data_IF_359307806836
#
_entry.id   IF_359307806836
#
_cell.length_a   1.000
_cell.length_b   1.000
_cell.length_c   1.000
_cell.angle_alpha   90.00
_cell.angle_beta   90.00
_cell.angle_gamma   90.00
#
_symmetry.space_group_name_H-M   'P 1'
#
loop_
_entity.id
_entity.type
_entity.pdbx_description
1 polymer ?
#
# COMPACT_ATOMS: atom_id res chain seq x y z
N UNK A 1 -9.26 -16.44 47.70
CA UNK A 1 -9.08 -15.47 46.67
C UNK A 1 -8.79 -14.82 45.52
N UNK A 2 -8.55 -16.16 44.92
CA UNK A 2 -7.84 -15.69 43.50
C UNK A 2 -9.39 -15.61 42.44
N UNK A 3 -10.75 -15.86 42.69
CA UNK A 3 -11.74 -16.20 41.28
C UNK A 3 -12.21 -14.68 41.18
N UNK A 4 -12.08 -13.31 42.33
CA UNK A 4 -12.39 -12.50 41.99
C UNK A 4 -11.41 -10.60 41.29
N UNK A 5 -10.40 -11.24 41.15
CA UNK A 5 -9.36 -10.55 40.42
C UNK A 5 -9.41 -10.96 38.81
N UNK A 6 -9.94 -12.07 37.95
CA UNK A 6 -9.97 -12.42 36.91
C UNK A 6 -11.08 -11.81 36.50
N UNK A 7 -12.43 -11.86 37.44
CA UNK A 7 -13.66 -10.98 37.01
C UNK A 7 -13.52 -9.60 37.20
N UNK A 8 -12.41 -8.75 37.55
CA UNK A 8 -12.46 -7.70 37.71
C UNK A 8 -11.59 -7.24 36.21
N UNK A 9 -10.21 -7.97 35.86
CA UNK A 9 -9.72 -7.84 35.07
C UNK A 9 -10.63 -7.85 33.73
N UNK A 10 -11.43 -9.02 33.39
CA UNK A 10 -12.25 -8.78 32.15
C UNK A 10 -13.35 -8.29 32.06
N UNK A 11 -14.15 -7.46 33.73
CA UNK A 11 -14.82 -6.42 33.72
C UNK A 11 -14.38 -4.93 33.51
N UNK A 12 -12.70 -4.67 33.71
CA UNK A 12 -12.38 -3.65 33.30
C UNK A 12 -11.94 -3.54 32.13
N UNK A 13 -11.14 -4.95 30.93
CA UNK A 13 -11.28 -4.90 29.84
C UNK A 13 -12.26 -4.35 28.96
N UNK A 14 -13.35 -5.35 28.84
CA UNK A 14 -15.03 -4.98 28.48
C UNK A 14 -15.45 -3.73 28.90
N UNK A 15 -15.23 -2.53 29.93
CA UNK A 15 -14.99 -1.57 30.29
C UNK A 15 -14.23 -0.45 29.41
N UNK A 16 -13.16 -1.14 29.32
CA UNK A 16 -11.81 -0.02 28.77
C UNK A 16 -12.53 -0.59 26.83
N UNK A 17 -13.07 -1.26 26.53
CA UNK A 17 -13.52 -2.06 25.30
C UNK A 17 -14.70 -1.13 24.91
N UNK A 18 -15.73 -0.85 26.11
CA UNK A 18 -17.03 -0.07 26.03
C UNK A 18 -16.19 1.04 25.90
N UNK A 19 -15.80 1.55 26.70
CA UNK A 19 -15.02 3.10 26.56
C UNK A 19 -14.27 3.25 25.26
N UNK A 20 -13.65 2.42 24.34
CA UNK A 20 -12.66 2.63 23.67
C UNK A 20 -13.96 3.00 22.42
N UNK A 21 -15.12 1.89 22.23
CA UNK A 21 -15.94 1.63 21.12
C UNK A 21 -16.73 3.00 20.89
N UNK A 22 -16.46 4.15 21.69
CA UNK A 22 -17.64 5.04 21.57
C UNK A 22 -16.74 6.71 21.70
N UNK A 23 -15.34 6.75 21.18
CA UNK A 23 -14.51 8.01 20.78
C UNK A 23 -14.87 8.46 20.02
N UNK A 24 -16.10 9.63 20.38
CA UNK A 24 -16.92 10.10 19.13
C UNK A 24 -16.30 11.25 18.44
N UNK A 25 -16.36 10.67 17.10
CA UNK A 25 -15.19 11.07 15.30
C UNK A 25 -15.72 12.53 16.14
N UNK A 26 -14.42 13.20 15.56
CA UNK A 26 -14.61 15.00 15.20
C UNK A 26 -15.44 15.08 14.17
N UNK A 27 -15.77 16.49 13.90
CA UNK A 27 -16.30 16.49 12.40
C UNK A 27 -15.76 16.27 11.03
N UNK A 28 -14.79 16.65 11.32
CA UNK A 28 -13.86 16.35 10.18
C UNK A 28 -13.71 14.86 10.13
N UNK A 29 -13.50 14.13 11.08
CA UNK A 29 -13.53 12.67 10.69
C UNK A 29 -14.57 11.90 10.22
N UNK A 30 -15.73 12.54 11.10
CA UNK A 30 -16.95 12.05 10.46
C UNK A 30 -17.53 12.60 9.16
N UNK A 31 -16.98 13.34 8.11
CA UNK A 31 -17.10 13.95 7.21
C UNK A 31 -16.18 13.34 6.25
N UNK A 32 -14.85 12.73 6.65
CA UNK A 32 -14.09 12.26 5.90
C UNK A 32 -14.18 10.54 6.05
N UNK A 33 -14.86 9.96 6.90
CA UNK A 33 -15.59 8.70 6.21
C UNK A 33 -16.63 8.55 5.71
N UNK A 34 -17.63 9.79 5.75
CA UNK A 34 -19.08 9.84 4.93
C UNK A 34 -18.57 9.86 3.84
N UNK A 35 -17.33 10.20 3.30
CA UNK A 35 -16.66 11.00 1.80
C UNK A 35 -16.83 9.18 1.02
N UNK A 36 -16.24 8.24 1.80
CA UNK A 36 -15.82 7.30 1.64
C UNK A 36 -16.64 6.66 0.59
N UNK A 37 -16.83 6.63 -0.40
CA UNK A 37 -17.45 5.58 -1.92
C UNK A 37 -16.69 4.37 -2.24
N UNK A 38 -15.57 3.73 -1.63
CA UNK A 38 -15.19 2.61 -2.47
C UNK A 38 -16.01 1.53 -0.84
N UNK A 39 -15.72 0.48 -1.96
CA UNK A 39 -15.63 -0.78 -0.97
C UNK A 39 -15.24 -0.71 0.65
N UNK A 40 -16.10 -0.85 1.83
CA UNK A 40 -16.08 -1.25 3.16
C UNK A 40 -15.04 -2.18 3.24
N UNK A 41 -14.02 -2.37 3.04
CA UNK A 41 -12.60 -3.71 3.61
C UNK A 41 -12.76 -3.88 5.24
N UNK A 42 -13.36 -2.70 5.86
CA UNK A 42 -13.38 -3.25 7.47
C UNK A 42 -14.76 -4.56 7.66
N UNK A 43 -15.48 -4.14 6.36
CA UNK A 43 -16.49 -5.47 6.70
C UNK A 43 -15.87 -6.83 6.47
N UNK A 44 -15.06 -6.62 4.97
CA UNK A 44 -14.11 -7.91 4.95
C UNK A 44 -13.30 -8.17 5.95
N UNK A 45 -12.64 -7.49 7.06
CA UNK A 45 -11.65 -7.78 7.91
C UNK A 45 -12.36 -8.54 8.64
N UNK A 46 -13.37 -7.90 9.59
CA UNK A 46 -14.30 -8.62 10.31
C UNK A 46 -14.78 -10.33 10.00
N UNK A 47 -14.89 -10.57 8.51
CA UNK A 47 -14.81 -12.15 8.30
C UNK A 47 -13.80 -12.72 7.76
N UNK A 48 -12.95 -12.26 7.21
CA UNK A 48 -11.98 -13.29 6.42
C UNK A 48 -10.75 -13.18 7.56
N UNK A 49 -10.34 -12.00 8.14
CA UNK A 49 -9.36 -11.75 8.75
C UNK A 49 -9.21 -12.25 10.18
N UNK A 50 -7.88 -13.07 10.32
CA UNK A 50 -7.46 -13.91 11.33
C UNK A 50 -6.90 -12.76 12.52
N UNK A 51 -7.06 -13.08 13.62
CA UNK A 51 -6.71 -11.98 15.27
C UNK A 51 -5.54 -13.02 15.45
N UNK A 52 -4.68 -12.22 15.88
CA UNK A 52 -3.50 -13.08 16.22
C UNK A 52 -3.51 -12.70 18.31
N UNK A 53 -3.14 -13.66 18.83
CA UNK A 53 -2.95 -13.09 19.76
C UNK A 53 -1.71 -12.77 20.66
N UNK A 54 -0.72 -12.62 19.60
CA UNK A 54 0.39 -11.40 20.01
C UNK A 54 -0.45 -10.07 20.10
N UNK A 55 0.04 -9.60 21.24
CA UNK A 55 -0.11 -8.29 21.38
C UNK A 55 0.52 -7.41 20.77
N UNK A 56 1.20 -6.29 19.93
CA UNK A 56 2.11 -5.25 19.66
C UNK A 56 2.73 -4.30 20.58
N UNK A 57 4.03 -4.38 21.23
CA UNK A 57 4.39 -3.56 21.97
C UNK A 57 5.05 -2.39 21.04
N UNK A 58 5.95 -1.44 22.13
CA UNK A 58 7.17 -0.58 21.98
C UNK A 58 8.20 -1.34 21.69
N UNK A 59 8.74 -2.68 21.58
CA UNK A 59 9.70 -3.26 21.04
C UNK A 59 9.74 -3.73 19.74
N UNK A 60 8.27 -4.04 19.23
CA UNK A 60 7.61 -3.92 17.73
C UNK A 60 7.90 -2.78 17.36
N UNK A 61 8.15 -2.00 17.59
CA UNK A 61 8.26 -0.20 16.67
C UNK A 61 9.31 -0.23 16.04
N UNK A 62 8.93 0.03 14.56
CA UNK A 62 9.86 0.01 13.78
C UNK A 62 10.18 1.28 13.88
N UNK A 63 12.28 1.62 13.59
CA UNK A 63 12.59 2.96 13.86
C UNK A 63 11.93 4.23 12.79
N UNK A 64 12.18 5.49 13.19
CA UNK A 64 11.85 6.51 12.27
C UNK A 64 11.76 6.86 11.40
N UNK A 65 12.97 6.36 10.93
CA UNK A 65 13.57 6.43 9.68
C UNK A 65 12.96 5.31 8.49
N UNK A 66 12.73 4.19 9.23
CA UNK A 66 11.81 3.40 8.20
C UNK A 66 10.56 3.79 7.92
N UNK A 67 9.57 4.38 9.20
CA UNK A 67 8.37 5.01 9.11
C UNK A 67 8.44 5.87 8.34
N UNK A 68 9.54 6.85 7.80
CA UNK A 68 9.37 8.16 7.02
C UNK A 68 9.61 7.30 5.87
N UNK A 69 10.69 6.48 5.34
CA UNK A 69 11.06 5.95 4.22
C UNK A 69 9.73 5.46 3.60
N UNK A 70 8.97 4.31 4.18
CA UNK A 70 7.80 4.02 4.12
C UNK A 70 6.74 4.78 4.04
N UNK A 71 6.50 5.59 4.73
CA UNK A 71 5.18 6.87 4.43
C UNK A 71 6.06 7.98 2.68
N UNK A 72 7.20 7.97 2.05
CA UNK A 72 7.38 8.36 1.38
C UNK A 72 7.32 7.98 0.08
N UNK A 73 7.64 6.44 -0.22
CA UNK A 73 6.99 5.39 -0.84
C UNK A 73 6.21 5.15 -0.92
N UNK A 74 5.04 5.06 -0.63
CA UNK A 74 3.74 5.48 0.09
C UNK A 74 2.99 5.98 -0.73
N UNK A 75 3.41 7.75 -1.09
CA UNK A 75 3.41 8.49 -1.81
C UNK A 75 3.12 8.33 -3.19
N UNK A 76 4.13 7.25 -3.86
CA UNK A 76 4.33 6.79 -5.14
C UNK A 76 3.13 5.59 -5.41
N UNK A 77 3.19 5.27 -4.28
CA UNK A 77 2.04 3.52 -4.29
C UNK A 77 0.16 4.67 -4.33
N UNK A 78 0.34 5.17 -3.99
CA UNK A 78 -1.41 6.04 -3.94
C UNK A 78 -1.23 6.86 -5.52
N UNK A 79 -0.11 7.88 -5.88
CA UNK A 79 -0.06 8.33 -6.63
C UNK A 79 -0.24 7.22 -8.06
N UNK A 80 -0.48 6.39 -8.28
CA UNK A 80 -0.84 5.82 -9.38
C UNK A 80 -1.84 5.18 -9.60
N UNK A 81 -3.02 5.80 -8.26
CA UNK A 81 -4.40 5.68 -8.42
C UNK A 81 -5.08 7.00 -9.28
N UNK A 82 -3.91 7.49 -9.48
CA UNK A 82 -4.64 9.56 -10.13
C UNK A 82 -5.45 9.25 -11.45
N UNK A 83 -6.75 9.54 -11.59
CA UNK A 83 -7.05 9.67 -12.69
C UNK A 83 -6.40 10.65 -13.67
N UNK A 84 -5.44 11.68 -13.91
CA UNK A 84 -4.32 12.40 -14.22
C UNK A 84 -3.38 11.33 -15.38
N UNK A 85 -3.38 11.46 -16.42
CA UNK A 85 -1.94 11.27 -16.79
C UNK A 85 -0.53 11.37 -15.90
N UNK A 86 -0.15 10.41 -15.88
CA UNK A 86 1.82 11.04 -15.09
C UNK A 86 1.91 11.83 -15.73
N UNK A 87 2.23 12.02 -17.05
CA UNK A 87 2.94 13.11 -17.31
C UNK A 87 2.31 14.18 -17.51
N UNK A 88 0.86 14.35 -17.51
CA UNK A 88 0.39 15.78 -16.41
C UNK A 88 0.76 15.83 -14.83
N UNK A 89 0.42 15.05 -14.42
CA UNK A 89 1.12 14.88 -12.89
C UNK A 89 2.50 15.77 -12.66
N UNK A 90 3.62 14.61 -12.88
CA UNK A 90 4.72 15.29 -12.80
C UNK A 90 5.33 16.58 -13.70
N UNK A 91 4.62 16.43 -14.83
CA UNK A 91 4.58 18.31 -15.35
C UNK A 91 4.75 19.46 -14.50
N UNK A 92 3.68 19.03 -13.73
CA UNK A 92 3.18 20.45 -13.05
C UNK A 92 2.51 19.71 -11.48
N UNK A 93 4.06 19.39 -10.55
CA UNK A 93 3.85 18.53 -9.03
C UNK A 93 4.36 19.92 -8.46
N UNK A 94 4.91 21.05 -8.80
CA UNK A 94 5.00 22.26 -8.30
C UNK A 94 3.20 22.75 -7.61
N UNK A 95 2.57 23.08 -8.74
CA UNK A 95 1.25 23.65 -8.90
C UNK A 95 0.23 22.58 -7.73
N UNK A 96 0.47 21.29 -8.05
CA UNK A 96 -0.54 20.02 -7.48
C UNK A 96 -0.48 20.55 -6.49
N UNK A 97 1.47 20.52 -5.72
CA UNK A 97 1.73 20.16 -4.38
C UNK A 97 1.23 21.37 -3.27
N UNK A 98 0.94 22.67 -3.91
CA UNK A 98 0.66 23.66 -3.08
C UNK A 98 -0.48 23.25 -2.30
N UNK A 99 -1.15 24.53 -1.22
CA UNK A 99 -1.95 23.63 -0.33
C UNK A 99 -3.42 23.96 -0.65
N UNK A 100 -3.86 23.02 0.15
CA UNK A 100 -5.57 22.87 -0.73
C UNK A 100 -5.98 22.43 -2.14
N UNK A 101 -4.47 21.48 -3.02
CA UNK A 101 -4.30 21.42 -4.17
C UNK A 101 -4.38 19.56 -3.56
N UNK A 102 -4.28 18.76 -4.78
CA UNK A 102 -4.61 17.26 -4.34
C UNK A 102 -3.28 16.66 -3.61
N UNK A 103 -1.84 16.79 -4.10
CA UNK A 103 -0.38 16.72 -3.66
C UNK A 103 -0.39 17.50 -2.56
N UNK A 104 -0.99 18.24 -2.02
CA UNK A 104 -0.46 18.92 -0.68
C UNK A 104 -0.20 17.66 0.63
N UNK A 105 0.87 17.72 1.06
CA UNK A 105 1.68 16.85 1.54
C UNK A 105 2.13 15.56 1.06
N UNK A 106 2.33 15.48 -0.43
CA UNK A 106 3.39 14.78 -0.68
C UNK A 106 4.64 14.99 -1.40
N UNK A 107 5.18 15.22 0.13
CA UNK A 107 6.53 15.86 -0.07
C UNK A 107 7.80 14.95 -0.97
N UNK A 108 7.34 13.67 -0.87
CA UNK A 108 8.77 12.63 -1.21
C UNK A 108 8.71 12.97 -3.42
N UNK A 109 7.21 13.44 -3.78
CA UNK A 109 7.19 13.21 -4.83
C UNK A 109 8.09 14.42 -6.06
N UNK A 110 8.22 15.69 -5.29
CA UNK A 110 8.95 16.82 -6.12
C UNK A 110 10.43 16.37 -6.14
N UNK A 111 11.14 16.64 -6.91
CA UNK A 111 12.79 16.41 -7.55
C UNK A 111 12.32 14.84 -8.41
N UNK A 112 11.23 14.31 -8.44
CA UNK A 112 11.96 13.41 -9.16
C UNK A 112 11.07 13.50 -10.91
N UNK A 113 11.84 12.95 -11.48
CA UNK A 113 11.54 12.86 -13.29
C UNK A 113 10.50 11.71 -13.56
N UNK A 114 9.35 11.91 -14.20
CA UNK A 114 9.19 10.54 -15.01
C UNK A 114 9.50 9.73 -15.90
N UNK A 115 10.00 9.06 -15.92
CA UNK A 115 10.00 7.95 -16.85
C UNK A 115 9.45 7.62 -17.99
N UNK A 116 8.28 6.72 -17.47
CA UNK A 116 7.25 6.24 -18.28
C UNK A 116 5.82 5.77 -17.51
N UNK A 117 4.82 6.62 -18.17
CA UNK A 117 3.45 6.63 -17.58
C UNK A 117 3.09 5.24 -18.81
N UNK A 118 2.34 4.73 -17.92
CA UNK A 118 1.59 3.04 -19.01
C UNK A 118 0.15 2.74 -18.26
N UNK A 119 -0.66 2.47 -19.52
CA UNK A 119 -1.79 1.38 -19.23
C UNK A 119 -1.43 0.07 -19.12
N UNK A 120 -1.78 -0.88 -18.74
CA UNK A 120 -1.96 -2.62 -18.59
C UNK A 120 -2.90 -3.26 -20.01
N UNK A 121 -2.08 -3.95 -20.70
CA UNK A 121 -3.78 -4.38 -21.39
C UNK A 121 -4.69 -5.08 -21.31
N UNK A 122 -4.41 -5.53 -20.09
CA UNK A 122 -5.27 -5.90 -19.41
C UNK A 122 -6.35 -5.05 -18.04
N UNK A 123 -7.68 -4.91 -18.37
CA UNK A 123 -8.42 -3.99 -16.81
C UNK A 123 -7.30 -2.61 -17.25
N UNK A 124 -7.15 -1.89 -18.37
CA UNK A 124 -6.44 -0.77 -18.58
C UNK A 124 -5.18 -0.11 -17.14
N UNK A 125 -4.88 -1.17 -16.72
CA UNK A 125 -4.11 -0.96 -15.06
C UNK A 125 -3.15 0.10 -15.21
N UNK A 126 -3.14 1.09 -14.49
CA UNK A 126 -2.35 2.14 -14.64
C UNK A 126 -1.57 2.09 -13.34
N UNK A 127 -0.16 2.52 -13.76
CA UNK A 127 1.30 2.32 -13.55
C UNK A 127 2.01 3.75 -13.91
N UNK A 128 3.56 3.42 -13.59
CA UNK A 128 4.67 4.27 -14.06
C UNK A 128 5.65 4.02 -13.48
N UNK A 129 6.76 4.69 -14.37
CA UNK A 129 7.89 4.88 -13.53
C UNK A 129 8.81 6.12 -13.48
N UNK A 130 9.13 6.19 -12.28
CA UNK A 130 9.33 7.65 -12.28
C UNK A 130 11.40 7.42 -11.36
N UNK A 131 12.37 8.59 -11.89
CA UNK A 131 13.89 8.53 -11.52
C UNK A 131 13.04 9.28 -10.19
N UNK A 132 13.63 9.02 -8.85
CA UNK A 132 13.65 9.89 -7.56
C UNK A 132 14.92 10.49 -7.61
N UNK A 133 15.50 11.58 -8.14
CA UNK A 133 16.83 12.09 -8.22
C UNK A 133 17.17 11.80 -6.76
N UNK A 134 16.48 12.78 -5.51
CA UNK A 134 17.47 12.82 -4.42
C UNK A 134 18.17 11.27 -3.46
N UNK A 135 17.57 10.76 -3.96
CA UNK A 135 17.67 9.16 -2.96
C UNK A 135 18.48 8.32 -4.33
N UNK A 136 18.14 8.75 -5.57
CA UNK A 136 19.07 8.45 -7.00
C UNK A 136 17.99 6.52 -7.29
N UNK A 137 16.77 6.51 -6.72
CA UNK A 137 15.61 5.72 -6.77
C UNK A 137 14.97 5.53 -8.09
N UNK A 138 14.99 4.63 -8.93
CA UNK A 138 14.00 4.48 -10.24
C UNK A 138 12.80 3.72 -9.68
N UNK A 139 11.36 4.37 -9.16
CA UNK A 139 10.30 3.92 -8.68
C UNK A 139 9.30 3.51 -9.68
N UNK A 140 8.84 2.47 -9.35
CA UNK A 140 7.74 1.49 -10.39
C UNK A 140 6.73 1.30 -9.31
N UNK A 141 6.03 2.46 -9.68
CA UNK A 141 3.95 2.34 -9.21
C UNK A 141 3.13 1.96 -9.60
N UNK A 142 2.28 1.11 -9.42
CA UNK A 142 1.51 0.01 -9.77
C UNK A 142 0.08 0.39 -9.06
N UNK A 143 -1.18 0.80 -9.66
CA UNK A 143 -2.34 0.75 -9.49
C UNK A 143 -2.97 -0.21 -8.62
N UNK A 144 -4.27 -0.21 -7.71
CA UNK A 144 -4.68 -1.09 -7.80
C UNK A 144 -6.31 -1.09 -8.59
N UNK A 145 -6.65 -1.90 -8.77
CA UNK A 145 -8.20 -1.91 -9.54
C UNK A 145 -9.37 -1.83 -8.58
N UNK A 146 -10.07 -1.04 -9.17
CA UNK A 146 -11.46 -0.79 -8.78
C UNK A 146 -12.36 -2.21 -9.06
N UNK A 147 -12.29 -3.10 -10.03
CA UNK A 147 -12.85 -3.96 -10.71
C UNK A 147 -12.30 -4.89 -9.80
N UNK A 148 -11.23 -5.47 -9.16
CA UNK A 148 -10.58 -6.27 -8.15
C UNK A 148 -12.15 -6.38 -7.24
N UNK A 149 -13.13 -5.48 -6.78
CA UNK A 149 -14.00 -6.03 -5.95
C UNK A 149 -14.91 -6.65 -6.30
N UNK A 150 -15.09 -7.51 -7.26
CA UNK A 150 -15.71 -8.26 -7.83
C UNK A 150 -15.07 -9.85 -7.99
N UNK A 151 -13.78 -9.48 -8.43
CA UNK A 151 -13.29 -10.68 -7.84
C UNK A 151 -12.67 -10.94 -6.33
N UNK A 152 -12.83 -10.30 -5.67
CA UNK A 152 -13.06 -10.70 -4.17
C UNK A 152 -14.26 -10.90 -3.66
N UNK A 153 -15.37 -10.31 -4.10
CA UNK A 153 -16.86 -11.11 -4.10
C UNK A 153 -16.96 -12.17 -4.86
N UNK A 154 -16.81 -12.14 -5.95
CA UNK A 154 -16.61 -13.75 -6.82
C UNK A 154 -15.77 -14.40 -6.16
N UNK A 155 -15.96 -15.42 -5.36
CA UNK A 155 -14.44 -16.18 -4.85
C UNK A 155 -13.73 -17.06 -5.36
N UNK A 156 -13.78 -16.63 -6.34
CA UNK A 156 -12.61 -17.36 -7.75
C UNK A 156 -11.04 -16.89 -7.18
N UNK A 157 -10.92 -17.86 -6.14
CA UNK A 157 -9.61 -18.18 -5.82
C UNK A 157 -8.90 -18.77 -6.68
N UNK A 158 -8.90 -19.04 -7.86
CA UNK A 158 -8.16 -20.01 -8.59
C UNK A 158 -7.02 -19.95 -8.68
N UNK A 159 -6.20 -20.84 -8.28
CA UNK A 159 -4.51 -20.46 -8.81
C UNK A 159 -4.27 -21.30 -9.64
N UNK A 160 -3.38 -20.66 -10.90
CA UNK A 160 -2.87 -21.37 -11.97
C UNK A 160 -1.37 -21.52 -11.62
N UNK A 161 -0.54 -22.33 -12.41
CA UNK A 161 0.79 -23.13 -12.02
C UNK A 161 1.77 -21.30 -12.23
N UNK A 162 2.61 -21.16 -11.39
CA UNK A 162 3.79 -20.03 -12.27
C UNK A 162 4.81 -20.48 -12.71
N UNK A 163 5.42 -19.94 -13.63
CA UNK A 163 6.78 -20.47 -14.56
C UNK A 163 7.70 -20.74 -13.31
N UNK A 164 7.61 -20.03 -12.77
CA UNK A 164 9.41 -20.09 -11.43
C UNK A 164 9.42 -21.16 -10.78
N UNK A 165 8.97 -22.05 -11.21
CA UNK A 165 9.04 -23.82 -10.26
C UNK A 165 7.84 -25.13 -10.29
N UNK A 166 8.19 -26.03 -10.44
CA UNK A 166 7.47 -27.08 -10.39
C UNK A 166 6.40 -26.89 -8.59
N UNK A 167 5.27 -27.15 -8.42
CA UNK A 167 4.60 -26.94 -7.87
C UNK A 167 3.83 -25.39 -7.32
N UNK A 168 5.00 -24.45 -8.10
CA UNK A 168 4.70 -23.16 -7.51
C UNK A 168 3.50 -22.56 -8.53
N UNK A 169 1.75 -21.91 -7.71
CA UNK A 169 1.11 -21.32 -7.63
C UNK A 169 0.58 -19.82 -7.27
N UNK A 170 0.23 -18.97 -8.83
CA UNK A 170 -0.12 -17.56 -7.88
C UNK A 170 -1.80 -17.95 -8.52
N UNK A 171 -2.28 -16.16 -7.67
CA UNK A 171 -3.92 -16.08 -8.11
C UNK A 171 -4.13 -15.64 -9.55
N UNK A 172 -4.94 -16.42 -10.47
CA UNK A 172 -4.67 -16.27 -11.79
C UNK A 172 -5.46 -15.27 -12.11
N UNK A 173 -6.30 -14.17 -11.28
CA UNK A 173 -6.14 -12.75 -11.64
C UNK A 173 -4.74 -12.19 -11.79
N UNK A 174 -4.10 -12.26 -10.75
CA UNK A 174 -3.04 -11.19 -10.50
C UNK A 174 -1.92 -11.13 -11.89
N UNK A 175 -1.94 -12.76 -11.81
CA UNK A 175 -0.86 -13.42 -12.77
C UNK A 175 -1.02 -12.52 -14.13
N UNK A 176 -2.86 -12.25 -14.58
CA UNK A 176 -3.49 -12.17 -15.79
C UNK A 176 -3.16 -10.42 -15.59
N UNK A 177 -3.45 -9.97 -14.85
CA UNK A 177 -2.79 -8.49 -14.44
C UNK A 177 -1.33 -7.98 -14.85
N UNK A 178 -0.41 -8.83 -13.94
CA UNK A 178 0.77 -8.46 -14.03
C UNK A 178 1.69 -9.08 -15.43
N UNK A 179 1.19 -9.87 -16.53
CA UNK A 179 1.37 -9.67 -17.63
C UNK A 179 0.50 -9.23 -18.13
N UNK A 180 -0.06 -8.15 -18.46
CA UNK A 180 -0.61 -7.07 -19.05
C UNK A 180 0.21 -5.65 -18.94
N UNK A 181 0.76 -5.28 -17.67
CA UNK A 181 1.64 -4.79 -17.43
C UNK A 181 3.17 -5.02 -17.71
N UNK A 182 3.69 -6.08 -17.23
CA UNK A 182 4.84 -7.04 -17.59
C UNK A 182 6.12 -5.88 -18.65
N UNK A 183 5.31 -6.19 -19.87
CA UNK A 183 6.24 -5.21 -20.95
C UNK A 183 6.48 -3.65 -20.70
N UNK A 184 5.36 -2.86 -20.25
CA UNK A 184 5.92 -1.97 -20.06
C UNK A 184 6.54 -1.14 -18.99
N UNK A 185 6.44 -1.96 -18.18
CA UNK A 185 7.37 -1.90 -16.28
C UNK A 185 8.76 -2.32 -16.62
N UNK A 186 8.61 -3.42 -17.49
CA UNK A 186 10.23 -3.59 -18.41
C UNK A 186 10.46 -2.67 -18.92
N UNK A 187 10.14 -1.85 -19.91
CA UNK A 187 10.52 -1.11 -20.84
C UNK A 187 11.30 0.00 -19.77
N UNK A 188 10.33 0.75 -19.18
CA UNK A 188 9.97 1.90 -18.28
C UNK A 188 11.80 1.33 -17.42
N UNK A 189 11.74 0.12 -16.36
CA UNK A 189 12.80 -0.19 -16.10
C UNK A 189 14.30 0.61 -17.29
N UNK A 190 14.26 -0.38 -18.00
CA UNK A 190 15.52 -0.39 -18.96
C UNK A 190 15.67 1.12 -19.43
N UNK A 191 14.84 1.52 -19.78
CA UNK A 191 14.54 3.24 -19.85
C UNK A 191 15.66 4.17 -19.05
N UNK A 192 14.48 3.85 -17.45
CA UNK A 192 15.28 4.51 -16.29
C UNK A 192 16.89 4.22 -15.95
N UNK A 193 17.29 3.10 -16.24
CA UNK A 193 18.58 2.52 -15.67
C UNK A 193 19.42 3.00 -17.16
N UNK A 194 18.85 3.62 -18.40
CA UNK A 194 19.52 3.87 -19.36
C UNK A 194 19.37 5.46 -19.60
N UNK A 195 18.92 5.74 -18.69
CA UNK A 195 19.06 7.53 -18.32
C UNK A 195 19.47 8.38 -17.33
N UNK A 196 19.58 7.75 -16.36
CA UNK A 196 19.84 7.74 -15.42
C UNK A 196 20.96 6.90 -13.58
N UNK A 197 21.54 7.95 -12.90
CA UNK A 197 22.56 7.12 -12.38
C UNK A 197 21.32 6.27 -11.47
N UNK A 198 21.09 5.02 -11.63
CA UNK A 198 20.48 4.20 -10.56
C UNK A 198 21.15 3.29 -9.66
N UNK A 199 20.90 3.87 -8.10
CA UNK A 199 21.01 2.94 -6.89
C UNK A 199 20.50 2.16 -6.26
N UNK A 200 19.10 1.94 -6.84
CA UNK A 200 18.17 1.16 -6.01
C UNK A 200 16.62 0.93 -6.76
N UNK A 201 16.15 0.00 -7.44
CA UNK A 201 14.99 0.16 -8.03
C UNK A 201 13.66 -0.38 -7.03
N UNK A 202 12.62 0.30 -7.00
CA UNK A 202 11.87 0.18 -5.63
C UNK A 202 10.42 -0.11 -6.44
N UNK A 203 10.11 -0.93 -6.14
CA UNK A 203 8.63 -1.54 -6.81
C UNK A 203 7.45 -1.78 -5.98
N UNK A 204 6.62 -0.85 -5.82
CA UNK A 204 5.56 -0.38 -4.99
C UNK A 204 4.07 -0.15 -5.52
N UNK A 205 3.27 -0.46 -5.07
CA UNK A 205 1.82 -0.91 -4.95
C UNK A 205 0.57 -0.84 -3.55
N UNK A 206 -0.09 0.13 -4.12
CA UNK A 206 -0.78 -0.49 -2.87
C UNK A 206 -2.09 -1.78 -3.60
N UNK A 207 -2.87 -2.52 -2.41
CA UNK A 207 -4.03 -3.06 -2.78
C UNK A 207 -3.43 -4.15 -3.73
N UNK A 208 -3.95 -4.48 -4.82
CA UNK A 208 -3.67 -5.26 -5.67
C UNK A 208 -2.78 -5.07 -7.03
N UNK A 209 -2.68 -3.76 -6.55
CA UNK A 209 -0.94 -2.98 -7.48
C UNK A 209 0.17 -3.50 -6.74
N UNK A 210 -0.13 -3.69 -5.38
CA UNK A 210 0.84 -4.40 -4.39
C UNK A 210 1.52 -5.86 -5.01
N UNK A 211 0.43 -6.43 -5.03
CA UNK A 211 0.59 -8.41 -5.42
C UNK A 211 1.07 -8.40 -6.82
N UNK A 212 0.93 -6.90 -7.74
CA UNK A 212 1.17 -6.96 -8.86
C UNK A 212 3.02 -6.81 -8.91
N UNK A 213 3.27 -5.77 -7.76
CA UNK A 213 4.73 -5.41 -7.77
C UNK A 213 5.30 -6.69 -7.18
N UNK A 214 5.00 -7.34 -6.31
CA UNK A 214 5.79 -9.00 -6.18
C UNK A 214 5.96 -9.59 -7.18
N UNK A 215 5.06 -10.11 -7.70
CA UNK A 215 5.11 -10.84 -9.38
C UNK A 215 6.20 -9.88 -10.39
N UNK A 216 6.40 -8.40 -9.99
CA UNK A 216 7.58 -7.92 -10.90
C UNK A 216 8.80 -7.87 -10.33
N UNK A 217 8.70 -8.09 -8.92
CA UNK A 217 9.77 -8.48 -8.07
C UNK A 217 10.65 -9.95 -8.58
N UNK A 218 9.79 -11.07 -8.60
CA UNK A 218 9.80 -12.17 -9.26
C UNK A 218 10.55 -12.08 -10.45
N UNK A 219 10.02 -11.79 -11.32
CA UNK A 219 10.32 -11.93 -12.71
C UNK A 219 11.51 -11.22 -12.91
N UNK A 220 11.90 -10.44 -12.45
CA UNK A 220 13.10 -9.33 -12.32
C UNK A 220 14.62 -10.57 -11.84
N UNK A 221 13.65 -11.36 -10.73
CA UNK A 221 14.94 -11.84 -9.79
C UNK A 221 15.21 -13.27 -10.17
N UNK A 222 13.93 -14.13 -10.64
CA UNK A 222 13.89 -15.33 -11.05
C UNK A 222 13.44 -15.67 -12.35
N UNK A 223 13.17 -15.14 -13.00
CA UNK A 223 12.87 -15.32 -14.58
C UNK A 223 14.21 -15.20 -15.50
N UNK A 224 14.23 -16.11 -16.72
CA UNK A 224 15.45 -16.14 -17.54
C UNK A 224 14.55 -14.80 -18.63
N UNK A 225 15.64 -13.44 -18.67
CA UNK A 225 15.16 -12.21 -19.83
C UNK A 225 14.74 -11.32 -18.78
N UNK A 226 14.75 -11.30 -17.81
CA UNK A 226 14.27 -9.79 -16.92
C UNK A 226 15.99 -9.26 -16.37
N UNK A 227 16.59 -10.06 -16.71
CA UNK A 227 17.90 -9.64 -16.11
C UNK A 227 18.50 -8.36 -16.26
N UNK A 228 17.80 -7.34 -16.57
CA UNK A 228 18.63 -5.80 -16.87
C UNK A 228 18.87 -5.19 -15.54
N UNK A 229 18.62 -5.49 -14.54
CA UNK A 229 18.71 -5.20 -13.33
C UNK A 229 19.80 -5.80 -12.70
N UNK A 230 20.91 -6.52 -13.33
CA UNK A 230 22.00 -6.76 -12.73
C UNK A 230 22.11 -6.91 -10.80
N UNK A 231 23.28 -6.64 -10.92
CA UNK A 231 23.65 -6.23 -9.12
C UNK A 231 22.62 -5.41 -8.65
N UNK A 232 22.28 -4.75 -8.67
CA UNK A 232 21.36 -2.94 -8.74
C UNK A 232 20.48 -3.73 -7.55
N UNK A 233 20.40 -3.03 -6.29
CA UNK A 233 19.30 -3.14 -4.96
C UNK A 233 18.02 -3.21 -5.77
N UNK A 234 17.25 -3.87 -4.99
CA UNK A 234 15.37 -4.38 -5.01
C UNK A 234 14.44 -4.17 -3.84
N UNK A 235 14.21 -3.11 -3.90
CA UNK A 235 12.99 -2.98 -3.11
C UNK A 235 11.62 -3.28 -2.88
N UNK A 236 11.28 -4.11 -2.19
CA UNK A 236 9.64 -3.89 -2.87
C UNK A 236 8.72 -3.64 -1.50
N UNK A 237 7.91 -2.14 -1.60
CA UNK A 237 7.19 -1.83 -0.62
C UNK A 237 5.96 -2.13 -0.94
N UNK A 238 4.67 -2.65 -0.51
CA UNK A 238 3.64 -2.89 -0.78
C UNK A 238 2.37 -3.02 0.49
N UNK A 239 1.73 -2.06 0.25
CA UNK A 239 0.50 -1.53 1.03
C UNK A 239 -1.04 -2.22 0.54
N UNK A 240 -1.31 -2.82 2.10
CA UNK A 240 -2.69 -3.50 1.34
C UNK A 240 -2.65 -4.70 1.16
N UNK A 241 -1.53 -5.50 0.58
CA UNK A 241 -1.88 -6.25 -0.47
C UNK A 241 -2.04 -7.96 0.07
N UNK A 242 -2.92 -7.97 -0.60
CA UNK A 242 -3.66 -9.86 -0.89
C UNK A 242 -2.57 -10.52 -1.02
N UNK A 243 -2.83 -11.95 -0.58
CA UNK A 243 -2.38 -13.09 -0.56
C UNK A 243 -2.03 -13.35 -2.01
N UNK A 244 -0.54 -13.69 -2.70
CA UNK A 244 -0.26 -13.62 -4.08
C UNK A 244 -0.53 -15.42 -4.80
N UNK A 245 0.00 -15.86 -3.93
CA UNK A 245 0.61 -17.41 -4.37
C UNK A 245 0.63 -18.19 -3.46
N UNK A 246 0.52 -19.68 -3.39
CA UNK A 246 0.53 -20.81 -2.50
C UNK A 246 2.52 -20.97 -1.69
N UNK A 247 2.29 -21.55 -0.91
CA UNK A 247 3.56 -22.35 0.28
C UNK A 247 4.91 -21.93 -0.74
N UNK A 248 4.70 -22.72 -2.33
CA UNK A 248 6.06 -23.05 -2.73
C UNK A 248 6.14 -22.03 -4.12
N UNK A 249 5.36 -21.57 -4.25
CA UNK A 249 6.07 -19.62 -4.64
C UNK A 249 6.41 -18.91 -3.46
N UNK A 250 6.38 -18.50 -2.67
CA UNK A 250 6.17 -17.84 -1.63
C UNK A 250 7.94 -18.12 -1.03
N UNK A 251 8.18 -20.09 -0.86
CA UNK A 251 9.39 -20.62 -0.80
C UNK A 251 10.18 -19.71 -1.88
N UNK A 252 10.08 -20.02 -3.01
CA UNK A 252 11.18 -19.91 -4.26
C UNK A 252 11.34 -18.22 -4.15
N UNK A 253 10.52 -17.57 -3.54
CA UNK A 253 10.56 -16.14 -3.47
C UNK A 253 12.18 -16.04 -2.23
N UNK A 254 11.63 -16.44 -1.20
CA UNK A 254 12.87 -15.93 0.03
C UNK A 254 13.45 -16.52 -0.58
N UNK A 255 13.89 -18.13 -0.95
CA UNK A 255 15.59 -18.42 -1.39
C UNK A 255 16.07 -17.51 -2.29
N UNK A 256 15.43 -17.42 -2.65
CA UNK A 256 15.77 -16.22 -3.72
C UNK A 256 16.25 -14.97 -3.46
N UNK A 257 15.82 -14.24 -2.53
CA UNK A 257 16.13 -13.12 -1.44
C UNK A 257 17.26 -13.42 -1.02
N UNK A 258 17.32 -14.43 -0.01
CA UNK A 258 18.26 -15.25 0.79
C UNK A 258 19.62 -15.42 -0.20
N UNK A 259 19.58 -16.32 -1.43
CA UNK A 259 21.26 -15.99 -1.89
C UNK A 259 21.39 -14.68 -2.22
N UNK A 260 20.50 -14.00 -2.97
CA UNK A 260 20.67 -12.32 -3.39
C UNK A 260 21.59 -11.90 -2.05
N UNK A 261 20.87 -11.48 -1.24
CA UNK A 261 21.61 -11.22 -0.30
C UNK A 261 23.01 -11.66 0.42
N UNK A 262 22.99 -12.93 0.51
CA UNK A 262 24.25 -14.19 0.68
C UNK A 262 25.32 -13.33 0.01
N UNK A 263 25.29 -13.18 -1.63
CA UNK A 263 26.03 -12.86 -2.51
C UNK A 263 25.99 -11.13 -2.77
N UNK A 264 25.87 -10.12 -2.18
CA UNK A 264 25.32 -9.07 -2.91
C UNK A 264 25.06 -8.18 -1.06
N UNK A 265 24.44 -8.64 -0.16
CA UNK A 265 24.49 -7.90 1.39
C UNK A 265 22.94 -7.72 1.38
N UNK A 266 22.86 -7.66 2.70
CA UNK A 266 21.06 -7.51 3.05
C UNK A 266 20.33 -6.60 2.31
N UNK A 267 20.91 -4.95 1.90
CA UNK A 267 20.45 -3.93 1.56
C UNK A 267 20.09 -4.77 -0.41
N UNK A 268 20.35 -5.47 -0.92
CA UNK A 268 20.36 -5.99 -2.45
C UNK A 268 19.04 -6.25 -2.41
N UNK A 269 18.35 -7.21 -1.44
CA UNK A 269 16.81 -7.15 -1.65
C UNK A 269 15.93 -6.53 -0.37
N UNK A 270 15.16 -5.86 0.07
CA UNK A 270 14.40 -5.34 0.66
C UNK A 270 12.67 -5.68 0.96
N UNK A 271 12.42 -6.34 1.40
CA UNK A 271 10.54 -6.27 1.49
C UNK A 271 10.20 -5.73 2.80
N UNK A 272 9.19 -4.78 2.27
CA UNK A 272 8.39 -3.93 3.21
C UNK A 272 6.76 -4.32 3.19
N UNK A 273 6.51 -5.10 3.31
CA UNK A 273 5.00 -5.39 3.40
C UNK A 273 3.90 -4.81 4.88
N UNK A 274 3.14 -3.91 4.33
CA UNK A 274 2.35 -3.19 5.25
C UNK A 274 1.14 -3.35 5.10
N UNK A 275 0.55 -3.91 6.58
CA UNK A 275 -0.59 -4.31 7.04
C UNK A 275 -1.37 -2.95 7.11
N UNK A 276 -2.61 -2.77 8.04
CA UNK A 276 -3.45 -1.74 8.24
C UNK A 276 -4.43 -1.92 9.27
N UNK A 277 -4.39 -1.39 10.08
CA UNK A 277 -5.84 -1.81 11.23
C UNK A 277 -6.71 -0.81 10.11
N UNK A 278 -7.72 -2.57 10.62
CA UNK A 278 -9.64 -2.97 10.02
C UNK A 278 -9.21 -2.93 8.60
N UNK A 279 -7.87 -2.82 7.63
CA UNK A 279 -7.83 -3.77 6.29
C UNK A 279 -8.27 -4.98 5.79
N UNK A 280 -8.97 -5.30 5.28
CA UNK A 280 -9.43 -6.53 4.84
C UNK A 280 -9.00 -7.39 3.95
N UNK A 281 -7.94 -6.34 3.43
CA UNK A 281 -7.57 -6.98 1.74
C UNK A 281 -6.48 -7.92 1.74
N UNK A 282 -5.27 -8.00 2.75
CA UNK A 282 -4.66 -8.87 3.12
C UNK A 282 -4.96 -10.15 3.77
N UNK A 283 -6.03 -10.36 4.34
CA UNK A 283 -7.02 -11.47 4.53
C UNK A 283 -7.34 -12.56 3.45
N UNK A 284 -7.41 -11.93 2.22
CA UNK A 284 -7.72 -12.24 0.59
C UNK A 284 -6.54 -12.76 0.17
N UNK A 285 -6.67 -13.70 -1.26
CA UNK A 285 -7.36 -14.96 -0.61
C UNK A 285 -7.43 -15.32 0.59
N UNK A 286 -8.32 -16.37 1.32
CA UNK A 286 -8.00 -16.77 2.19
C UNK A 286 -6.40 -18.25 2.70
N UNK A 287 -5.86 -18.11 4.11
CA UNK A 287 -4.41 -18.65 4.11
C UNK A 287 -5.13 -20.21 4.12
N UNK A 288 -6.56 -20.48 4.80
CA UNK A 288 -7.07 -21.93 4.44
C UNK A 288 -7.29 -22.20 2.72
N UNK A 289 -7.34 -21.47 1.72
CA UNK A 289 -7.23 -22.02 0.57
C UNK A 289 -5.86 -22.16 -0.14
N UNK A 290 -5.24 -21.82 1.26
CA UNK A 290 -3.55 -22.25 0.59
C UNK A 290 -2.69 -21.06 0.07
N UNK A 291 -3.40 -20.23 -0.01
CA UNK A 291 -2.43 -18.40 -0.39
C UNK A 291 -1.57 -18.08 0.94
N UNK A 292 -0.62 -17.73 0.90
CA UNK A 292 0.56 -16.80 1.68
C UNK A 292 0.90 -16.02 0.95
N UNK A 293 1.54 -14.97 2.09
CA UNK A 293 1.95 -13.39 2.52
C UNK A 293 3.72 -13.93 1.87
N UNK A 294 4.13 -13.14 0.61
CA UNK A 294 4.88 -13.47 0.22
C UNK A 294 6.38 -12.98 1.16
N UNK A 295 6.10 -11.51 1.73
CA UNK A 295 7.43 -10.82 2.86
C UNK A 295 7.29 -12.33 4.33
N UNK A 296 8.32 -12.71 4.49
CA UNK A 296 9.18 -12.98 6.16
C UNK A 296 8.11 -12.06 7.25
N UNK A 297 8.72 -10.94 7.18
CA UNK A 297 8.74 -9.97 7.91
C UNK A 297 7.66 -8.95 7.82
N UNK A 298 6.41 -8.85 7.85
CA UNK A 298 5.50 -8.14 7.59
C UNK A 298 5.58 -6.72 7.93
N UNK A 299 4.72 -5.77 8.51
CA UNK A 299 4.77 -4.22 9.39
C UNK A 299 3.29 -4.12 9.75
N UNK A 300 2.92 -4.07 10.53
CA UNK A 300 0.98 -2.97 10.95
C UNK A 300 1.16 -2.09 11.25
N UNK A 301 0.17 -0.82 10.17
CA UNK A 301 0.58 0.44 10.36
C UNK A 301 -0.94 0.52 11.53
N UNK A 302 -0.55 0.96 12.81
CA UNK A 302 -1.74 1.06 13.82
C UNK A 302 -1.58 2.53 14.12
N UNK A 303 -2.31 3.27 13.59
CA UNK A 303 -2.59 4.77 14.01
C UNK A 303 -1.39 6.26 14.17
N UNK A 304 -1.12 5.93 12.75
CA UNK A 304 0.12 6.53 12.86
C UNK A 304 1.33 6.17 13.13
N UNK A 305 1.24 4.89 13.59
CA UNK A 305 2.85 3.87 14.39
C UNK A 305 2.62 2.82 13.34
N UNK A 306 3.96 2.26 12.88
CA UNK A 306 4.37 1.04 12.12
C UNK A 306 5.36 -0.01 13.12
N UNK A 307 4.56 -0.98 13.18
CA UNK A 307 5.41 -2.22 13.98
C UNK A 307 5.90 -3.45 13.29
N UNK A 308 6.94 -4.01 13.62
CA UNK A 308 6.99 -5.45 13.30
C UNK A 308 6.47 -6.06 13.55
N UNK A 309 5.62 -7.24 12.49
CA UNK A 309 5.09 -8.66 12.60
C UNK A 309 5.87 -9.43 12.96
N UNK A 310 5.88 -10.04 13.86
CA UNK A 310 6.55 -11.59 14.30
C UNK A 310 6.28 -12.36 12.94
N UNK A 311 7.12 -13.17 12.32
CA UNK A 311 7.33 -13.94 11.63
C UNK A 311 6.39 -15.18 11.56
N UNK A 312 6.20 -15.95 12.78
CA UNK A 312 5.61 -16.52 12.99
C UNK A 312 3.72 -15.93 13.15
N UNK A 313 3.33 -15.05 13.09
CA UNK A 313 2.26 -14.25 13.01
C UNK A 313 2.11 -13.72 11.68
N UNK A 314 2.69 -13.68 10.68
CA UNK A 314 2.63 -13.20 9.29
C UNK A 314 1.02 -13.29 8.68
N UNK A 315 0.78 -14.18 8.73
CA UNK A 315 -0.46 -14.62 7.96
C UNK A 315 -1.95 -13.73 8.55
N UNK A 316 -1.71 -13.38 10.40
CA UNK A 316 -2.93 -12.47 10.82
C UNK A 316 -2.85 -11.00 10.16
N UNK A 317 -4.26 -10.77 10.10
CA UNK A 317 -4.32 -9.59 9.29
C UNK A 317 -4.68 -8.30 10.47
N UNK A 318 -5.21 -8.76 11.58
CA UNK A 318 -5.72 -8.03 12.51
C UNK A 318 -4.85 -8.30 14.36
N UNK A 319 -3.89 -7.70 14.44
CA UNK A 319 -3.65 -7.32 16.20
C UNK A 319 -3.75 -6.28 17.03
N UNK A 320 -3.67 -6.50 18.49
CA UNK A 320 -3.86 -5.60 19.14
C UNK A 320 -2.49 -4.68 19.33
N UNK A 321 -2.41 -3.76 20.05
CA UNK A 321 -1.98 -2.66 20.22
C UNK A 321 -1.48 -2.24 21.41
N UNK A 322 -0.50 -2.53 22.61
CA UNK A 322 -0.17 -1.73 23.61
C UNK A 322 -0.85 -0.44 23.74
N UNK A 323 -0.82 0.35 24.56
CA UNK A 323 -1.10 1.74 25.15
C UNK A 323 -0.19 2.38 25.19
N UNK A 324 0.55 1.60 25.60
CA UNK A 324 2.24 2.12 25.93
C UNK A 324 2.88 2.72 24.38
N UNK A 325 2.90 1.55 23.73
CA UNK A 325 3.27 1.90 22.40
C UNK A 325 2.62 2.56 21.08
N UNK A 326 1.33 3.22 21.40
CA UNK A 326 0.57 4.08 20.67
C UNK A 326 0.61 5.50 21.80
N UNK A 327 1.37 6.44 21.79
CA UNK A 327 1.88 7.59 22.45
C UNK A 327 0.58 8.41 22.72
N UNK A 328 0.14 8.35 23.96
CA UNK A 328 -1.32 8.15 24.75
C UNK A 328 -1.61 9.54 24.82
N UNK A 329 -1.15 10.62 23.84
CA UNK A 329 -1.95 11.70 23.69
C UNK A 329 -2.01 12.23 21.80
N UNK A 330 -2.00 11.56 21.70
CA UNK A 330 -1.94 11.93 20.04
C UNK A 330 -3.80 11.20 19.22
N UNK A 331 -5.11 12.27 19.14
CA UNK A 331 -6.00 11.01 18.79
C UNK A 331 -5.23 11.27 17.00
N UNK A 332 -5.99 9.62 17.03
CA UNK A 332 -6.06 9.41 15.30
C UNK A 332 -6.45 9.91 14.33
N UNK A 333 -5.53 9.96 13.06
CA UNK A 333 -6.43 10.92 12.25
C UNK A 333 -7.36 10.02 11.67
N UNK A 334 -7.06 8.40 11.69
CA UNK A 334 -8.04 7.67 11.29
C UNK A 334 -8.25 6.54 12.10
N UNK A 335 -9.41 7.38 13.24
CA UNK A 335 -9.61 5.94 14.49
C UNK A 335 -9.85 4.62 13.56
N UNK A 336 -10.78 4.48 12.55
CA UNK A 336 -11.18 3.53 12.18
C UNK A 336 -10.78 2.61 11.23
N UNK A 337 -9.63 2.84 10.76
CA UNK A 337 -8.13 2.59 10.01
C UNK A 337 -9.28 2.39 8.68
N UNK A 338 -8.62 1.20 8.21
CA UNK A 338 -9.71 0.66 6.89
C UNK A 338 -7.53 0.71 5.75
N UNK A 339 -8.77 0.28 4.20
CA UNK A 339 -7.76 -0.22 3.29
C UNK A 339 -7.17 1.23 2.63
N UNK A 340 -7.87 2.53 3.17
CA UNK A 340 -7.52 3.51 1.96
C UNK A 340 -6.52 4.60 2.88
N UNK A 341 -5.94 4.10 4.07
CA UNK A 341 -4.96 4.80 4.98
C UNK A 341 -4.14 4.30 5.73
N UNK A 342 -3.33 4.46 4.61
CA UNK A 342 -1.67 4.15 4.70
C UNK A 342 -0.78 5.31 4.53
N UNK A 343 0.19 5.48 5.59
CA UNK A 343 0.92 6.56 5.73
C UNK A 343 0.59 7.73 6.51
N UNK A 344 -0.69 7.92 7.13
CA UNK A 344 -1.55 8.80 7.91
C UNK A 344 -2.10 9.79 6.58
N UNK A 345 -2.43 8.98 5.37
CA UNK A 345 -2.89 10.00 4.17
C UNK A 345 -4.49 9.11 4.01
N UNK A 346 -5.12 10.09 3.04
CA UNK A 346 -6.68 9.57 2.94
C UNK A 346 -6.44 9.05 1.27
N UNK A 347 -6.47 7.45 0.44
CA UNK A 347 -6.08 7.81 -0.24
C UNK A 347 -7.65 8.22 -1.27
N UNK A 348 -9.05 8.09 -0.95
CA UNK A 348 -10.07 8.77 -1.30
C UNK A 348 -10.25 9.98 -1.46
N UNK A 349 -9.31 10.57 -0.53
CA UNK A 349 -9.12 12.31 -0.74
C UNK A 349 -8.47 12.37 -2.45
N UNK A 350 -6.75 11.94 -2.53
CA UNK A 350 -6.33 12.05 -3.34
C UNK A 350 -7.28 12.03 -4.78
N UNK A 351 -7.44 10.63 -5.05
CA UNK A 351 -8.63 10.17 -5.98
C UNK A 351 -10.13 11.21 -6.39
N UNK A 352 -10.55 11.97 -5.00
CA UNK A 352 -11.54 12.51 -5.16
C UNK A 352 -11.04 14.52 -5.79
N UNK A 353 -9.83 14.39 -5.17
CA UNK A 353 -9.30 16.05 -5.89
C UNK A 353 -8.99 15.88 -7.10
N UNK A 354 -7.97 14.92 -7.40
CA UNK A 354 -7.70 14.49 -8.55
C UNK A 354 -8.67 14.49 -9.91
N UNK A 355 -9.87 14.12 -9.51
CA UNK A 355 -11.18 13.74 -10.08
C UNK A 355 -11.69 15.17 -10.38
N UNK A 356 -11.29 16.29 -9.36
CA UNK A 356 -12.00 17.27 -9.46
C UNK A 356 -11.00 18.43 -10.46
N UNK A 357 -9.85 18.34 -10.33
CA UNK A 357 -8.82 19.08 -11.45
C UNK A 357 -8.98 18.67 -12.78
N UNK A 358 -9.34 17.38 -13.32
CA UNK A 358 -9.66 16.60 -14.24
C UNK A 358 -10.84 17.35 -14.84
N UNK A 359 -11.96 17.19 -14.47
CA UNK A 359 -13.43 18.24 -14.41
C UNK A 359 -12.97 19.28 -14.92
N UNK A 360 -12.34 20.08 -14.07
CA UNK A 360 -11.75 21.65 -14.06
C UNK A 360 -11.29 22.20 -15.38
N UNK A 361 -10.42 21.49 -15.61
CA UNK A 361 -8.93 21.65 -16.84
C UNK A 361 -9.81 21.67 -18.11
N UNK A 362 -11.05 20.97 -18.34
CA UNK A 362 -11.58 21.21 -18.92
C UNK A 362 -12.52 22.36 -19.44
N UNK A 363 -13.10 22.59 -18.43
CA UNK A 363 -13.54 23.97 -18.84
C UNK A 363 -12.71 25.94 -18.48
N UNK A 364 -11.67 25.29 -19.15
CA UNK A 364 -10.51 26.61 -19.59
C UNK A 364 -9.47 27.64 -18.41
N UNK A 365 -9.20 28.50 -18.48
CA UNK A 365 -8.13 28.85 -17.91
C UNK A 365 -8.11 29.09 -16.67
N UNK A 366 -9.63 29.52 -15.53
CA UNK A 366 -10.00 29.89 -14.60
C UNK A 366 -10.78 28.56 -13.67
N UNK A 367 -9.80 27.49 -14.05
CA UNK A 367 -9.93 26.33 -13.60
C UNK A 367 -9.70 26.30 -11.81
N UNK A 368 -8.71 26.57 -11.60
CA UNK A 368 -7.57 26.91 -10.37
C UNK A 368 -8.97 27.36 -8.97
N UNK A 369 -9.53 28.02 -9.14
CA UNK A 369 -10.67 29.48 -8.65
C UNK A 369 -11.61 28.39 -8.57
N UNK A 370 -12.37 27.34 -9.42
CA UNK A 370 -13.16 26.79 -9.71
C UNK A 370 -12.97 25.41 -8.35
N UNK A 371 -12.09 25.19 -8.82
CA UNK A 371 -11.30 24.49 -7.77
C UNK A 371 -11.31 24.16 -6.21
N UNK A 372 -10.46 25.22 -6.20
CA UNK A 372 -10.50 25.79 -4.57
C UNK A 372 -11.96 26.07 -3.62
N UNK A 373 -13.03 27.03 -5.14
CA UNK A 373 -14.34 26.83 -4.49
C UNK A 373 -14.95 25.70 -4.12
N UNK A 374 -14.62 24.51 -4.86
CA UNK A 374 -15.35 23.29 -4.75
C UNK A 374 -14.71 22.68 -3.54
N UNK A 375 -13.30 22.80 -3.42
CA UNK A 375 -12.66 22.21 -1.80
C UNK A 375 -13.57 22.96 -0.81
N UNK A 376 -13.34 24.36 -0.53
CA UNK A 376 -13.87 24.89 0.30
C UNK A 376 -15.53 24.77 0.42
N UNK A 377 -16.42 24.57 -0.17
CA UNK A 377 -17.17 23.96 0.21
C UNK A 377 -17.40 22.43 0.55
N UNK A 378 -16.64 21.76 0.00
CA UNK A 378 -16.60 20.10 0.75
C UNK A 378 -15.96 20.37 2.17
N UNK A 379 -15.03 20.95 2.43
CA UNK A 379 -14.76 21.10 3.66
C UNK A 379 -15.48 22.14 4.98
N UNK A 380 -16.57 22.64 4.06
CA UNK A 380 -17.40 23.45 4.95
C UNK A 380 -16.93 24.65 5.53
N UNK A 381 -15.99 25.40 4.90
CA UNK A 381 -14.99 26.65 4.99
C UNK A 381 -15.74 27.79 4.54
N UNK A 382 -17.19 27.84 4.10
CA UNK A 382 -18.10 28.74 3.65
C UNK A 382 -18.71 29.51 4.37
N UNK A 383 -18.53 28.66 5.64
CA UNK A 383 -19.48 29.38 6.79
C UNK A 383 -18.40 30.16 8.22
N UNK A 384 -17.08 30.25 7.85
CA UNK A 384 -16.52 30.59 8.95
C UNK A 384 -16.06 32.77 8.67
#
# INVERSE_FOLDING_TARGET
MYKGLVILQHFHAKLLAKGKKNAKLSAEQRRMYASEKQMNFRKIAKLCATRSRRILTADDLTSPELQHELAEIGQFAELAYSVLAPEYVFGHLDALSRAEFPLEGYDALPGSTLVLGFRGDVADLPGYVAYRAPKKQLIVAISGTARVRHALYDVNFRKIRHPVGRGCAVHAGFWKLYRGVRRQALEGIDRGMGEFEVEEIVLTGHSMGGAVAYLLAIDLLLMEGSQSVGDTPVTVAAFGTPRVGNTALVEAWQDAVQKRRERLGERAVREYSVKAFNDGVPALPPASFGYKHFAAAPMYFYHGALFWVPVSEKEHGIFDVSEEAVAANTSPKHPRGGHNYYGGRDLERLGRRMGWVQEMMAGGSEWETKYLTRVSKFEGKENS
#
